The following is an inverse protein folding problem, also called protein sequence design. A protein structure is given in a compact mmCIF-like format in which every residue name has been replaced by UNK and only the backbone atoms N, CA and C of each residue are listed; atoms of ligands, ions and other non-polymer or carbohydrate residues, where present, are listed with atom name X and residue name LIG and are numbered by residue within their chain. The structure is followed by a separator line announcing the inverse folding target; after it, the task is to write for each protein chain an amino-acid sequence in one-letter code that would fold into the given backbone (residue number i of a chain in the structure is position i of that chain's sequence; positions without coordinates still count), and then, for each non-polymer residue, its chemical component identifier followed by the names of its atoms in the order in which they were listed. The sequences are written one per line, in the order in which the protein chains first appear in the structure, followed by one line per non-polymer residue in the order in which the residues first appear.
data_IF_667203645431
#
_entry.id   IF_667203645431
#
_cell.length_a   1.000
_cell.length_b   1.000
_cell.length_c   1.000
_cell.angle_alpha   90.00
_cell.angle_beta   90.00
_cell.angle_gamma   90.00
#
_symmetry.space_group_name_H-M   'P 1'
#
loop_
_entity.id
_entity.type
_entity.pdbx_description
1 polymer ?
#
# COMPACT_ATOMS: atom_id res chain seq x y z
N UNK A 1 -24.13 -1.78 -4.02
CA UNK A 1 -23.34 -2.90 -3.29
C UNK A 1 -21.88 -2.50 -2.94
N UNK A 2 -21.23 -3.16 -1.34
CA UNK A 2 -19.76 -3.14 -1.09
C UNK A 2 -18.96 -3.23 -1.90
N UNK A 3 -18.04 -2.58 -2.64
CA UNK A 3 -16.56 -3.47 -3.37
C UNK A 3 -16.02 -3.90 -1.74
N UNK A 4 -15.29 -5.19 -2.07
CA UNK A 4 -14.21 -5.91 -0.81
C UNK A 4 -13.25 -6.06 -1.86
N UNK A 5 -12.10 -5.26 -1.91
CA UNK A 5 -10.89 -5.63 -2.55
C UNK A 5 -10.32 -7.19 -2.32
N UNK A 6 -10.33 -7.81 -1.08
CA UNK A 6 -9.86 -8.83 -0.82
C UNK A 6 -10.83 -10.07 -1.51
N UNK A 7 -12.06 -10.09 -2.06
CA UNK A 7 -12.66 -10.73 -2.86
C UNK A 7 -12.43 -10.28 -4.31
N UNK A 8 -12.52 -9.11 -5.18
CA UNK A 8 -12.41 -8.58 -6.01
C UNK A 8 -10.87 -9.00 -6.90
N UNK A 9 -10.01 -8.55 -6.29
CA UNK A 9 -8.61 -8.53 -6.28
C UNK A 9 -7.77 -9.15 -5.87
N UNK A 10 -8.10 -10.96 -5.94
CA UNK A 10 -7.61 -11.97 -5.18
C UNK A 10 -6.32 -12.17 -5.79
N UNK A 11 -5.73 -11.61 -6.93
CA UNK A 11 -4.51 -11.55 -7.73
C UNK A 11 -3.51 -11.04 -7.48
N UNK A 12 -3.98 -9.64 -6.61
CA UNK A 12 -3.10 -8.60 -6.64
C UNK A 12 -3.01 -8.68 -4.59
N UNK A 13 -3.93 -9.54 -4.09
CA UNK A 13 -3.83 -9.12 -2.61
C UNK A 13 -3.77 -10.56 -1.96
N UNK A 14 -3.81 -11.69 -2.60
CA UNK A 14 -4.07 -13.20 -2.65
C UNK A 14 -2.96 -14.13 -2.71
N UNK A 15 -1.66 -12.98 -2.63
CA UNK A 15 -0.20 -13.84 -2.85
C UNK A 15 -0.22 -14.97 -1.94
N UNK A 16 0.62 -16.31 -2.57
CA UNK A 16 0.95 -16.92 -2.04
C UNK A 16 2.27 -17.08 -1.64
N UNK A 17 2.69 -18.10 -0.31
CA UNK A 17 3.96 -18.04 -0.47
C UNK A 17 4.89 -19.00 -1.43
N UNK A 18 4.70 -18.97 -2.19
CA UNK A 18 4.94 -19.06 -3.99
C UNK A 18 5.62 -18.54 -4.97
N UNK A 19 6.75 -17.78 -4.68
CA UNK A 19 6.31 -16.51 -6.18
C UNK A 19 5.81 -16.92 -7.10
N UNK A 20 5.18 -15.76 -7.47
CA UNK A 20 4.33 -15.63 -8.61
C UNK A 20 4.40 -13.94 -9.89
N UNK A 21 4.57 -14.31 -11.09
CA UNK A 21 4.16 -13.87 -11.83
C UNK A 21 2.94 -12.59 -12.17
N UNK A 22 2.84 -11.57 -11.97
CA UNK A 22 1.63 -10.47 -12.33
C UNK A 22 1.42 -9.46 -12.95
N UNK A 23 0.56 -9.04 -13.61
CA UNK A 23 0.29 -7.82 -14.22
C UNK A 23 -0.41 -6.99 -12.90
N UNK A 24 -0.22 -6.16 -12.94
CA UNK A 24 -0.90 -5.05 -11.75
C UNK A 24 -1.31 -3.77 -12.98
N UNK A 25 -2.96 -3.88 -12.55
CA UNK A 25 -3.08 -2.90 -13.36
C UNK A 25 -2.75 -0.90 -12.86
N UNK A 26 -3.06 -0.34 -13.94
CA UNK A 26 -2.95 1.47 -13.61
C UNK A 26 -4.14 1.44 -11.63
N UNK A 27 -3.40 1.50 -10.51
CA UNK A 27 -3.82 1.70 -9.59
C UNK A 27 -3.67 3.12 -8.93
N UNK A 28 -4.83 4.00 -8.49
CA UNK A 28 -5.01 5.41 -7.75
C UNK A 28 -4.57 5.27 -6.13
N UNK A 29 -3.90 6.00 -5.43
CA UNK A 29 -3.26 6.16 -4.34
C UNK A 29 -3.78 7.23 -3.37
N UNK A 30 -3.96 7.62 -2.62
CA UNK A 30 -3.53 8.83 -1.17
C UNK A 30 -1.99 8.28 -0.57
N UNK A 31 -0.69 9.18 -0.93
CA UNK A 31 0.06 8.65 -0.49
C UNK A 31 0.81 10.16 0.25
N UNK A 32 2.10 9.52 0.84
CA UNK A 32 2.58 10.55 1.36
C UNK A 32 4.27 9.74 1.69
N UNK A 33 5.30 10.68 1.51
CA UNK A 33 6.11 10.28 1.67
C UNK A 33 7.17 10.72 3.24
N UNK A 34 7.82 9.84 3.17
CA UNK A 34 8.90 9.97 4.57
C UNK A 34 9.88 9.21 4.34
N UNK A 35 10.71 9.58 5.40
CA UNK A 35 11.63 9.29 5.60
C UNK A 35 12.79 8.97 7.25
N UNK A 36 13.61 7.95 7.57
CA UNK A 36 14.22 7.73 9.25
C UNK A 36 13.65 6.23 9.22
N UNK A 37 13.78 6.28 10.59
CA UNK A 37 12.95 4.89 11.02
C UNK A 37 11.49 4.20 11.22
N UNK A 38 11.28 3.32 10.51
CA UNK A 38 9.84 2.95 10.48
C UNK A 38 9.32 2.53 12.34
N UNK A 39 10.35 2.49 12.72
CA UNK A 39 9.97 2.20 14.56
C UNK A 39 9.82 3.88 14.89
N UNK A 40 9.79 4.76 14.44
CA UNK A 40 9.75 6.19 14.95
C UNK A 40 8.68 6.69 14.73
N UNK A 41 8.43 7.47 15.89
CA UNK A 41 7.05 8.31 16.27
C UNK A 41 6.50 8.83 14.54
N UNK A 42 7.22 9.79 13.80
CA UNK A 42 7.16 10.06 12.34
C UNK A 42 6.46 9.32 11.75
N UNK A 43 6.93 8.41 11.48
CA UNK A 43 6.00 6.88 11.01
C UNK A 43 4.80 6.54 10.93
N UNK A 44 4.74 6.29 12.70
CA UNK A 44 3.27 6.07 12.64
C UNK A 44 2.22 6.98 12.96
N UNK A 45 2.85 8.68 12.84
CA UNK A 45 1.69 9.87 12.65
C UNK A 45 1.36 9.98 10.95
N UNK A 46 2.48 9.56 10.29
CA UNK A 46 2.01 9.42 8.37
C UNK A 46 1.07 8.19 8.73
N UNK A 47 0.53 7.05 9.11
CA UNK A 47 0.26 5.71 8.95
C UNK A 47 -0.77 6.55 9.55
N UNK A 48 -1.05 7.21 10.72
CA UNK A 48 -2.60 7.49 10.90
C UNK A 48 -3.45 8.39 10.33
N UNK A 49 -1.84 9.75 9.86
CA UNK A 49 -2.63 10.74 8.69
C UNK A 49 -3.68 9.76 7.80
N UNK A 50 -2.70 9.14 7.11
CA UNK A 50 -3.14 8.60 6.05
C UNK A 50 -4.40 7.83 5.94
N UNK A 51 -4.36 6.71 7.34
CA UNK A 51 -5.89 5.86 7.98
C UNK A 51 -7.12 7.26 7.85
N UNK A 52 -6.60 8.15 8.31
CA UNK A 52 -7.73 9.30 9.18
C UNK A 52 -8.76 9.53 7.61
N UNK A 53 -7.36 10.17 6.75
CA UNK A 53 -7.84 10.91 5.48
C UNK A 53 -8.72 9.37 4.51
N UNK A 54 -7.68 8.16 4.26
CA UNK A 54 -9.11 6.97 3.96
C UNK A 54 -10.34 6.53 4.21
N UNK A 55 -10.37 6.78 5.46
CA UNK A 55 -12.10 6.72 6.58
C UNK A 55 -13.05 7.82 5.92
N UNK A 56 -12.15 8.91 5.73
CA UNK A 56 -12.84 10.32 5.75
C UNK A 56 -13.21 10.12 4.03
N UNK A 57 -12.77 9.54 3.14
CA UNK A 57 -12.83 9.83 2.08
C UNK A 57 -13.75 8.49 1.72
N UNK A 58 -13.66 7.43 1.80
CA UNK A 58 -14.48 6.19 2.29
C UNK A 58 -16.47 6.70 2.97
N UNK A 59 -16.04 7.47 3.91
CA UNK A 59 -17.35 7.82 4.18
C UNK A 59 -18.36 9.17 4.22
N UNK A 60 -17.16 9.82 3.19
CA UNK A 60 -17.76 10.89 2.26
C UNK A 60 -18.37 10.01 1.13
N UNK A 61 -17.92 9.42 0.77
CA UNK A 61 -18.35 8.68 -0.89
C UNK A 61 -19.59 7.74 -0.48
N UNK A 62 -19.77 7.11 1.17
CA UNK A 62 -20.95 6.64 1.06
C UNK A 62 -21.83 7.36 1.34
N UNK A 63 -21.64 8.43 1.98
CA UNK A 63 -22.91 9.58 2.00
C UNK A 63 -23.24 10.19 0.78
N UNK A 64 -22.37 10.32 -0.34
CA UNK A 64 -23.18 10.94 -1.88
C UNK A 64 -23.46 10.03 -2.51
N UNK A 65 -23.67 8.46 -1.99
CA UNK A 65 -23.97 7.00 -3.01
C UNK A 65 -25.11 6.75 -2.01
N UNK A 66 -25.95 7.20 -0.75
CA UNK A 66 -26.75 6.90 -0.30
C UNK A 66 -28.45 6.65 -0.83
N UNK A 67 -28.45 7.47 -2.02
CA UNK A 67 -29.21 7.44 -2.88
C UNK A 67 -29.14 6.76 -4.25
N UNK A 68 -27.97 6.02 -4.14
CA UNK A 68 -28.01 5.67 -5.60
C UNK A 68 -28.49 4.58 -5.82
N UNK A 69 -28.85 3.67 -6.72
CA UNK A 69 -29.59 2.37 -7.63
C UNK A 69 -28.30 1.45 -6.82
N UNK A 70 -29.17 -0.27 -6.47
CA UNK A 70 -28.54 -1.27 -5.87
C UNK A 70 -27.42 -1.68 -6.67
N UNK A 71 -27.18 -1.41 -7.67
CA UNK A 71 -26.52 -2.38 -8.96
C UNK A 71 -25.13 -1.63 -8.85
N UNK A 72 -25.05 -0.51 -8.32
CA UNK A 72 -24.12 0.63 -8.31
C UNK A 72 -23.14 0.27 -6.82
N UNK A 73 -21.62 0.67 -6.78
CA UNK A 73 -20.53 0.31 -5.86
C UNK A 73 -21.27 1.49 -5.00
N UNK A 74 -21.46 1.24 -4.42
CA UNK A 74 -22.24 2.91 -2.88
C UNK A 74 -21.35 2.53 -1.58
N UNK A 75 -20.37 1.63 -1.46
CA UNK A 75 -19.28 1.33 -0.41
C UNK A 75 -18.27 0.64 -0.55
N UNK A 76 -17.07 1.11 -0.23
CA UNK A 76 -15.91 -0.08 -0.03
C UNK A 76 -15.06 -0.42 0.71
N UNK A 77 -14.43 -1.53 1.08
CA UNK A 77 -13.95 -1.79 2.14
C UNK A 77 -12.13 -0.76 1.65
N UNK A 78 -11.83 -0.25 2.95
CA UNK A 78 -10.30 0.52 3.04
C UNK A 78 -9.39 -0.39 2.99
N UNK A 79 -8.23 0.15 1.45
CA UNK A 79 -7.23 -1.24 1.55
C UNK A 79 -6.67 -0.96 2.68
N UNK A 80 -5.71 -2.06 2.29
CA UNK A 80 -4.51 -2.15 2.89
C UNK A 80 -3.38 -0.82 3.32
N UNK A 81 -2.55 -0.22 4.33
CA UNK A 81 -1.65 -0.06 4.12
C UNK A 81 -0.17 -0.71 3.39
N UNK A 82 0.49 0.32 2.23
CA UNK A 82 0.82 -0.11 1.13
C UNK A 82 2.40 1.13 1.30
N UNK A 83 4.01 0.30 1.36
CA UNK A 83 4.89 0.93 1.17
C UNK A 83 5.70 0.95 0.01
N UNK A 84 6.26 1.89 -0.30
CA UNK A 84 7.34 1.83 -1.27
C UNK A 84 8.63 2.22 -0.51
N UNK A 85 9.73 0.96 -1.09
CA UNK A 85 11.05 1.39 -0.14
C UNK A 85 12.10 1.10 -0.98
N UNK A 86 12.55 2.22 -0.79
CA UNK A 86 14.17 2.41 -1.61
C UNK A 86 15.34 1.39 -0.80
N UNK A 87 15.73 0.48 -1.46
CA UNK A 87 17.06 0.08 -0.46
C UNK A 87 18.23 1.16 -0.59
N UNK A 88 18.27 0.69 0.91
CA UNK A 88 19.63 1.79 1.50
C UNK A 88 20.89 1.02 0.54
N UNK A 89 21.46 2.07 0.14
CA UNK A 89 22.37 1.52 -0.88
C UNK A 89 24.13 1.85 0.10
N UNK A 90 24.46 0.65 0.12
CA UNK A 90 25.88 1.04 0.67
C UNK A 90 26.50 -0.11 1.93
N UNK A 91 27.49 -0.61 2.56
CA UNK A 91 27.89 -1.69 3.51
C UNK A 91 27.49 -0.52 4.94
N UNK A 92 26.81 -0.88 5.61
CA UNK A 92 26.25 -1.02 6.95
C UNK A 92 24.49 0.18 6.92
N UNK A 93 23.48 -0.83 7.02
CA UNK A 93 22.40 -0.33 6.80
C UNK A 93 22.12 0.24 8.52
N UNK A 94 21.63 1.61 7.67
CA UNK A 94 21.41 2.69 8.96
C UNK A 94 19.53 3.13 8.83
N UNK A 95 19.28 2.57 9.07
CA UNK A 95 17.64 2.33 9.40
C UNK A 95 17.10 4.15 9.40
N UNK A 96 17.96 5.02 10.03
CA UNK A 96 17.47 6.68 9.60
C UNK A 96 17.63 6.88 8.66
N UNK A 97 17.89 6.38 7.36
CA UNK A 97 18.54 7.07 5.99
C UNK A 97 17.48 6.18 4.93
N UNK A 98 16.56 5.29 5.40
CA UNK A 98 15.49 4.85 4.61
C UNK A 98 14.65 5.69 4.39
N UNK A 99 14.17 5.68 3.19
CA UNK A 99 13.35 6.84 2.54
C UNK A 99 11.65 5.73 2.11
N UNK A 100 11.08 6.22 1.85
CA UNK A 100 9.89 5.47 1.64
C UNK A 100 8.29 6.56 1.62
N UNK A 101 7.46 6.06 0.70
CA UNK A 101 6.62 6.39 0.20
C UNK A 101 5.19 5.63 0.93
N UNK A 102 4.58 6.08 2.01
CA UNK A 102 3.53 5.21 2.16
C UNK A 102 1.97 5.87 1.32
N UNK A 103 1.19 4.66 1.25
CA UNK A 103 0.33 4.54 0.32
C UNK A 103 -1.51 3.67 0.84
N UNK A 104 -1.99 4.18 0.64
CA UNK A 104 -3.33 3.51 0.58
C UNK A 104 -4.28 3.69 -0.90
N UNK A 105 -4.05 2.71 -1.17
CA UNK A 105 -5.50 2.46 -2.80
C UNK A 105 -6.64 3.02 -2.24
N UNK A 106 -7.07 3.47 -3.61
CA UNK A 106 -8.83 4.30 -3.68
C UNK A 106 -8.84 3.33 -5.03
N UNK A 107 -10.66 3.38 -4.64
CA UNK A 107 -11.31 2.72 -5.96
C UNK A 107 -11.44 4.19 -6.82
N UNK A 108 -11.22 3.19 -8.29
CA UNK A 108 -11.13 4.22 -9.41
C UNK A 108 -12.28 5.52 -9.43
N UNK A 109 -13.38 5.56 -8.49
CA UNK A 109 -14.53 6.32 -8.67
C UNK A 109 -14.38 7.41 -7.45
N UNK A 110 -13.17 7.41 -6.92
CA UNK A 110 -12.51 8.72 -6.09
C UNK A 110 -11.87 9.50 -7.05
N UNK A 111 -11.86 10.17 -7.22
CA UNK A 111 -12.34 11.91 -8.48
C UNK A 111 -10.94 12.75 -7.12
N UNK A 112 -10.60 13.66 -8.04
CA UNK A 112 -9.58 14.73 -6.94
C UNK A 112 -10.81 15.73 -6.32
N UNK A 113 -12.11 15.50 -6.94
CA UNK A 113 -13.28 16.54 -5.97
C UNK A 113 -13.58 16.02 -4.59
N UNK A 114 -13.90 14.48 -4.54
CA UNK A 114 -13.95 14.02 -3.48
C UNK A 114 -13.10 13.51 -2.62
N UNK A 115 -11.72 13.49 -3.15
CA UNK A 115 -10.43 13.67 -1.81
C UNK A 115 -10.30 14.57 -1.43
N UNK A 116 -10.31 15.78 -2.22
CA UNK A 116 -10.40 17.63 -1.47
C UNK A 116 -11.25 17.68 -0.37
N UNK A 117 -12.46 17.14 -1.06
CA UNK A 117 -13.52 17.14 0.26
C UNK A 117 -13.50 16.44 1.36
N UNK A 118 -12.72 15.19 1.30
CA UNK A 118 -12.29 14.45 2.31
C UNK A 118 -11.25 14.94 3.33
N UNK A 119 -10.49 15.54 2.28
CA UNK A 119 -9.28 15.77 2.66
C UNK A 119 -9.76 17.30 3.98
N UNK A 120 -10.73 18.38 3.42
CA UNK A 120 -11.16 19.33 4.15
C UNK A 120 -12.03 18.70 5.29
N UNK A 121 -12.84 17.72 5.12
CA UNK A 121 -13.98 17.16 6.76
C UNK A 121 -12.70 16.61 7.88
N UNK A 122 -11.46 15.99 6.97
CA UNK A 122 -10.53 15.51 8.07
C UNK A 122 -9.79 16.59 8.38
N UNK A 123 -9.08 17.77 8.17
CA UNK A 123 -8.61 18.84 8.64
C UNK A 123 -9.68 19.07 9.88
N UNK A 124 -10.81 19.56 9.11
CA UNK A 124 -11.65 20.21 10.31
C UNK A 124 -12.14 19.13 11.73
N UNK A 125 -12.17 18.10 11.44
CA UNK A 125 -12.63 17.11 12.81
C UNK A 125 -11.33 16.84 13.37
N UNK A 126 -10.00 16.20 13.22
CA UNK A 126 -9.07 15.91 13.52
C UNK A 126 -7.69 16.80 13.09
N UNK A 127 -7.32 18.11 13.20
CA UNK A 127 -6.10 18.85 12.33
C UNK A 127 -5.11 18.28 12.65
N UNK A 128 -4.26 17.89 11.75
CA UNK A 128 -3.04 17.41 11.62
C UNK A 128 -2.58 18.19 10.79
N UNK A 129 -0.88 18.23 10.59
CA UNK A 129 -0.24 19.69 9.82
C UNK A 129 0.08 18.69 8.57
N UNK A 130 0.76 16.85 8.31
CA UNK A 130 0.58 16.03 7.55
C UNK A 130 -0.01 15.67 6.47
N UNK A 131 -1.20 15.96 6.67
CA UNK A 131 -2.15 16.58 5.77
C UNK A 131 -2.25 17.70 4.54
N UNK A 132 -0.98 18.08 4.48
CA UNK A 132 -0.67 18.96 3.56
C UNK A 132 0.33 18.09 2.58
N UNK A 133 1.07 17.03 2.96
CA UNK A 133 2.01 16.49 2.15
C UNK A 133 0.94 15.43 1.76
N UNK A 134 -0.06 14.90 1.75
CA UNK A 134 -1.14 14.13 1.49
C UNK A 134 -1.20 14.40 0.06
N UNK A 135 -1.10 13.42 -1.09
CA UNK A 135 -1.69 13.55 -2.52
C UNK A 135 -2.29 12.67 -3.05
N UNK A 136 -3.70 12.76 -3.84
CA UNK A 136 -4.00 11.47 -4.84
C UNK A 136 -3.36 11.45 -5.74
N UNK A 137 -2.45 10.03 -6.31
CA UNK A 137 -1.47 9.74 -7.78
C UNK A 137 -2.05 8.56 -7.98
N UNK A 138 -1.85 8.45 -9.28
CA UNK A 138 -1.89 7.15 -9.94
C UNK A 138 -0.70 6.68 -9.77
N UNK A 139 -0.44 5.20 -10.32
CA UNK A 139 0.57 4.90 -10.46
C UNK A 139 0.29 4.11 -11.70
N UNK A 140 1.18 3.69 -12.70
CA UNK A 140 0.95 3.04 -14.23
C UNK A 140 0.77 1.38 -14.14
N UNK A 141 0.06 1.04 -14.56
CA UNK A 141 0.08 -0.51 -15.13
C UNK A 141 1.79 -0.92 -14.92
N UNK A 142 2.29 -1.72 -14.28
CA UNK A 142 3.71 -2.67 -14.26
C UNK A 142 3.43 -4.26 -14.56
N UNK A 143 4.07 -5.12 -14.74
CA UNK A 143 4.59 -6.36 -13.88
C UNK A 143 5.04 -6.93 -13.31
N UNK A 144 5.02 -7.21 -12.26
CA UNK A 144 5.89 -7.48 -11.34
C UNK A 144 5.64 -8.98 -10.82
N UNK A 145 6.93 -8.96 -10.02
CA UNK A 145 6.77 -10.47 -9.21
C UNK A 145 6.39 -10.08 -8.06
N UNK A 146 5.44 -11.01 -7.09
CA UNK A 146 4.91 -10.83 -6.27
C UNK A 146 5.12 -12.48 -5.01
N UNK A 147 5.21 -12.45 -3.79
CA UNK A 147 5.34 -13.15 -2.79
C UNK A 147 4.65 -13.10 -1.54
N UNK A 148 4.06 -13.90 -0.87
CA UNK A 148 3.09 -13.69 0.37
C UNK A 148 4.63 -14.09 1.60
N UNK A 149 5.19 -12.95 1.72
CA UNK A 149 5.82 -13.49 3.53
C UNK A 149 4.92 -13.97 4.30
N UNK A 150 5.58 -14.24 5.24
CA UNK A 150 4.95 -14.65 6.97
C UNK A 150 6.15 -15.06 7.39
N UNK A 151 6.07 -14.38 8.70
CA UNK A 151 7.23 -13.72 9.26
C UNK A 151 7.58 -12.13 9.66
N UNK A 152 8.58 -11.96 10.12
CA UNK A 152 9.38 -11.03 11.34
C UNK A 152 9.97 -10.10 9.07
N UNK A 153 10.43 -8.67 9.40
CA UNK A 153 10.96 -7.83 8.33
C UNK A 153 12.22 -8.03 8.19
N UNK A 154 12.73 -8.40 9.29
CA UNK A 154 14.36 -9.21 8.89
C UNK A 154 14.59 -10.37 8.54
N UNK A 155 13.47 -10.95 7.86
CA UNK A 155 13.57 -12.64 7.63
C UNK A 155 12.71 -12.33 5.85
N UNK A 156 12.78 -11.23 5.21
CA UNK A 156 12.07 -10.98 3.90
C UNK A 156 13.38 -11.36 3.22
N UNK A 157 14.47 -10.78 3.17
CA UNK A 157 15.97 -11.18 2.84
C UNK A 157 15.65 -13.04 1.72
N UNK A 158 15.07 -14.14 2.27
CA UNK A 158 15.22 -15.04 1.93
C UNK A 158 13.53 -15.61 0.96
N UNK A 159 12.41 -14.39 0.96
CA UNK A 159 11.22 -14.29 0.11
C UNK A 159 12.31 -13.73 -0.94
N UNK A 160 12.97 -12.35 -0.89
CA UNK A 160 13.69 -12.03 -2.37
C UNK A 160 14.54 -12.90 -3.54
N UNK A 161 15.43 -13.75 -1.94
CA UNK A 161 15.75 -15.02 -3.05
C UNK A 161 15.07 -15.55 -3.89
N UNK A 162 13.57 -16.40 -3.52
CA UNK A 162 12.68 -16.82 -4.14
C UNK A 162 12.33 -16.08 -5.45
N UNK A 163 12.21 -15.18 -5.29
CA UNK A 163 11.57 -13.93 -5.90
C UNK A 163 12.13 -13.82 -7.60
N UNK A 164 13.93 -13.51 -6.59
CA UNK A 164 14.67 -13.18 -8.07
C UNK A 164 15.39 -14.50 -8.63
N UNK A 165 14.82 -16.03 -8.16
CA UNK A 165 15.10 -17.31 -8.98
C UNK A 165 14.46 -17.08 -9.81
N UNK A 166 12.83 -16.61 -9.05
CA UNK A 166 11.73 -17.13 -10.17
C UNK A 166 12.11 -16.22 -11.33
N UNK A 167 12.33 -14.62 -11.13
CA UNK A 167 12.55 -13.57 -12.20
C UNK A 167 14.12 -14.50 -13.39
N UNK A 168 14.74 -15.21 -13.03
CA UNK A 168 16.05 -15.51 -13.52
C UNK A 168 15.67 -16.79 -14.01
N UNK A 169 14.53 -17.52 -14.11
CA UNK A 169 13.99 -18.80 -14.49
C UNK A 169 13.03 -18.90 -15.57
N UNK A 170 12.60 -16.91 -15.78
CA UNK A 170 11.75 -16.33 -16.58
C UNK A 170 12.60 -15.53 -17.40
N UNK A 171 13.46 -15.16 -17.73
CA UNK A 171 14.46 -14.78 -18.27
C UNK A 171 13.87 -13.02 -17.87
N UNK A 172 13.83 -12.49 -16.81
CA UNK A 172 13.07 -11.47 -16.73
C UNK A 172 14.18 -10.65 -15.35
N UNK A 173 14.43 -9.17 -15.71
CA UNK A 173 15.39 -8.12 -15.04
C UNK A 173 14.30 -7.98 -13.92
N UNK A 174 14.90 -7.13 -12.98
CA UNK A 174 13.96 -6.10 -11.93
C UNK A 174 14.37 -4.71 -12.41
N UNK A 175 13.30 -4.07 -12.43
CA UNK A 175 13.66 -2.79 -13.17
C UNK A 175 14.33 -1.95 -12.29
N UNK A 176 14.27 -2.11 -10.74
CA UNK A 176 14.70 -0.68 -9.88
C UNK A 176 15.47 -1.67 -8.82
N UNK A 177 15.51 -0.64 -7.74
CA UNK A 177 16.26 -1.24 -6.19
C UNK A 177 14.97 -1.16 -5.57
N UNK A 178 13.99 -0.52 -6.21
CA UNK A 178 12.77 -0.31 -5.26
C UNK A 178 11.99 -1.54 -4.83
N UNK A 179 11.26 -1.68 -3.86
CA UNK A 179 10.16 -2.52 -3.87
C UNK A 179 8.78 -1.89 -2.90
N UNK A 180 7.57 -2.77 -2.93
CA UNK A 180 6.56 -2.06 -2.71
C UNK A 180 6.33 -3.69 -1.40
N UNK A 181 5.99 -3.11 -0.52
CA UNK A 181 5.37 -4.10 0.72
C UNK A 181 3.89 -3.57 1.12
N UNK A 182 2.87 -4.52 1.32
CA UNK A 182 1.46 -4.74 1.34
C UNK A 182 1.19 -5.56 2.32
N UNK A 183 1.35 -4.37 3.23
CA UNK A 183 1.13 -5.21 5.18
C UNK A 183 -0.71 -6.05 5.39
N UNK A 184 -0.93 -6.80 5.00
CA UNK A 184 -1.96 -7.65 5.08
C UNK A 184 -2.23 -7.81 6.54
N UNK A 185 -1.61 -7.69 7.71
CA UNK A 185 -1.64 -7.89 9.48
C UNK A 185 -1.19 -6.39 9.66
N UNK A 186 -1.80 -6.21 11.21
CA UNK A 186 -1.51 -5.29 11.71
C UNK A 186 -0.45 -5.33 12.50
N UNK A 187 0.82 -4.89 12.86
CA UNK A 187 2.14 -5.48 13.47
C UNK A 187 2.02 -4.78 15.11
N UNK A 188 0.90 -4.15 15.27
CA UNK A 188 1.15 -3.78 16.77
C UNK A 188 -0.05 -5.03 17.49
N UNK A 189 -1.18 -5.73 16.65
CA UNK A 189 -1.85 -7.08 16.99
C UNK A 189 -1.79 -8.20 16.63
N UNK A 190 -0.27 -8.56 15.70
CA UNK A 190 -0.41 -9.61 14.91
C UNK A 190 1.23 -10.24 15.54
N UNK A 191 1.04 -11.26 16.39
CA UNK A 191 2.67 -11.96 16.68
C UNK A 191 3.45 -11.81 15.51
N UNK A 192 4.74 -11.70 15.51
CA UNK A 192 5.83 -11.30 14.31
C UNK A 192 5.80 -11.98 13.32
N UNK A 193 6.00 -13.51 13.92
CA UNK A 193 6.53 -14.78 13.07
C UNK A 193 5.16 -15.48 12.32
N UNK A 194 3.67 -14.21 12.88
CA UNK A 194 2.28 -14.74 12.02
C UNK A 194 2.01 -13.21 11.24
N UNK A 195 3.56 -12.30 11.00
CA UNK A 195 2.61 -11.32 10.09
C UNK A 195 2.89 -11.90 8.58
N UNK A 196 1.88 -10.97 8.24
CA UNK A 196 1.50 -11.12 6.45
C UNK A 196 2.45 -10.12 5.66
N UNK A 197 3.05 -9.94 4.73
CA UNK A 197 3.36 -8.76 3.92
C UNK A 197 3.28 -9.65 2.85
N UNK A 198 2.74 -8.98 1.56
CA UNK A 198 2.99 -9.09 0.30
C UNK A 198 4.02 -8.04 -0.20
N UNK A 199 5.34 -9.17 -0.71
CA UNK A 199 6.15 -8.24 -1.20
C UNK A 199 6.34 -8.16 -2.98
N UNK A 200 6.46 -7.31 -3.55
CA UNK A 200 6.50 -7.09 -4.96
C UNK A 200 7.59 -5.84 -5.39
N UNK A 201 8.17 -6.56 -6.35
CA UNK A 201 9.05 -5.43 -7.14
C UNK A 201 8.53 -5.95 -8.83
N UNK A 202 8.75 -4.62 -9.78
CA UNK A 202 8.45 -4.68 -10.99
C UNK A 202 9.68 -5.39 -11.89
N UNK A 203 9.59 -5.96 -13.02
CA UNK A 203 10.32 -6.63 -13.83
C UNK A 203 9.76 -6.28 -15.31
N UNK A 204 10.83 -6.43 -16.11
CA UNK A 204 10.74 -6.14 -17.80
C UNK A 204 11.70 -7.46 -18.24
#
# INVERSE_FOLDING_TARGET
MKYEWRKSEKGLYGAKQKPELVEVPSQQFIVIEGAGDPNEADFSERVSALYSLAYSIKMLFKSMMKDEAEDKVTDFTVYPLEGIWEKAAGEGFDKSQLRYQLMIQQPNVIDQDIFAAALENVRKKKPNPLYDDIRLQSLPEERAIQVLHVGSYDSEPASFEKMDELAISLGLERCDQVHREIYLSNKNRTPEEKLKTILRYSVR
#
